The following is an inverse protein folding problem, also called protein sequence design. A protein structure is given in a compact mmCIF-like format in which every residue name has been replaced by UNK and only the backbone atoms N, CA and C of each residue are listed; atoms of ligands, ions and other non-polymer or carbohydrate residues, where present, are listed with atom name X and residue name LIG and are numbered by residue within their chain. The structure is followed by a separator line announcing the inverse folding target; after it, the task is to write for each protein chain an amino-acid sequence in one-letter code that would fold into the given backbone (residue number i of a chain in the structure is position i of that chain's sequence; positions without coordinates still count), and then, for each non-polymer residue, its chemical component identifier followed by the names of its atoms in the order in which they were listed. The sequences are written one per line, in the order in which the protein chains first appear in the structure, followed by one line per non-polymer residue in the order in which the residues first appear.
data_IF_645318789240
#
_entry.id   IF_645318789240
#
_cell.length_a   1.000
_cell.length_b   1.000
_cell.length_c   1.000
_cell.angle_alpha   90.00
_cell.angle_beta   90.00
_cell.angle_gamma   90.00
#
_symmetry.space_group_name_H-M   'P 1'
#
loop_
_entity.id
_entity.type
_entity.pdbx_description
1 polymer ?
2 non-polymer ?
3 non-polymer ?
4 non-polymer ?
5 water ?
#
# COMPACT_ATOMS: atom_id res chain seq x y z
N UNK A 21 -8.75 9.38 -26.65
CA UNK A 21 -7.99 9.61 -27.92
C UNK A 21 -7.28 8.29 -28.29
N UNK A 22 -6.67 8.31 -29.47
CA UNK A 22 -6.18 7.07 -30.06
C UNK A 22 -5.06 6.51 -29.23
N UNK A 23 -5.19 5.23 -28.83
CA UNK A 23 -4.15 4.60 -28.03
C UNK A 23 -4.21 5.00 -26.56
N UNK A 24 -5.17 5.85 -26.18
CA UNK A 24 -5.24 6.38 -24.82
C UNK A 24 -6.47 5.89 -24.10
N UNK A 25 -7.26 5.02 -24.72
CA UNK A 25 -8.47 4.60 -24.05
C UNK A 25 -8.28 3.33 -23.24
N UNK A 26 -8.90 3.36 -22.07
CA UNK A 26 -9.01 2.26 -21.15
C UNK A 26 -10.37 1.58 -21.30
N UNK A 27 -10.56 0.36 -20.79
CA UNK A 27 -11.87 -0.28 -20.89
C UNK A 27 -12.95 0.55 -20.20
N UNK A 28 -14.19 0.46 -20.67
CA UNK A 28 -15.27 1.25 -20.15
C UNK A 28 -15.57 0.87 -18.70
N UNK A 29 -15.22 -0.34 -18.29
CA UNK A 29 -15.47 -0.84 -16.93
C UNK A 29 -14.21 -0.75 -16.04
N UNK A 30 -13.22 -0.01 -16.51
CA UNK A 30 -11.98 0.17 -15.75
C UNK A 30 -12.30 0.86 -14.44
N UNK A 31 -11.61 0.47 -13.39
CA UNK A 31 -11.74 1.14 -12.10
C UNK A 31 -10.75 2.28 -12.03
N UNK A 32 -11.24 3.47 -11.68
CA UNK A 32 -10.49 4.71 -11.59
C UNK A 32 -10.72 5.25 -10.19
N UNK A 33 -9.68 5.30 -9.38
CA UNK A 33 -9.82 5.81 -8.04
C UNK A 33 -8.58 6.52 -7.56
N UNK A 34 -8.68 6.94 -6.29
CA UNK A 34 -7.57 7.40 -5.52
C UNK A 34 -7.57 6.61 -4.21
N UNK A 35 -6.42 6.60 -3.53
CA UNK A 35 -6.21 5.72 -2.38
C UNK A 35 -5.70 6.53 -1.19
N UNK A 36 -6.02 6.01 0.00
CA UNK A 36 -5.58 6.50 1.29
C UNK A 36 -5.40 5.30 2.24
N UNK A 37 -4.83 5.60 3.41
CA UNK A 37 -4.67 4.68 4.55
C UNK A 37 -5.19 5.36 5.79
N UNK A 38 -5.78 4.59 6.69
CA UNK A 38 -6.52 5.14 7.84
C UNK A 38 -5.64 6.00 8.71
N UNK A 39 -4.48 5.50 9.14
CA UNK A 39 -3.70 6.31 10.10
C UNK A 39 -3.20 7.58 9.46
N UNK A 40 -3.01 7.55 8.15
CA UNK A 40 -2.44 8.70 7.46
C UNK A 40 -3.44 9.85 7.42
N UNK A 41 -4.75 9.56 7.41
CA UNK A 41 -5.76 10.57 7.15
C UNK A 41 -6.76 10.77 8.28
N UNK A 42 -7.08 9.77 9.09
CA UNK A 42 -8.31 9.87 9.88
C UNK A 42 -8.26 10.82 11.07
N UNK A 43 -7.14 10.82 11.79
CA UNK A 43 -7.20 11.52 13.07
C UNK A 43 -8.16 10.86 14.05
N UNK A 44 -8.77 11.63 14.94
CA UNK A 44 -9.73 11.09 15.89
C UNK A 44 -9.19 9.81 16.57
N UNK A 45 -7.95 9.86 17.01
CA UNK A 45 -7.20 8.67 17.42
C UNK A 45 -7.75 8.02 18.67
N UNK A 46 -8.40 8.80 19.53
CA UNK A 46 -8.96 8.25 20.76
C UNK A 46 -10.48 8.27 20.76
N UNK A 47 -11.09 8.59 19.64
CA UNK A 47 -12.53 8.79 19.59
C UNK A 47 -13.25 7.47 19.36
N UNK A 48 -14.48 7.38 19.91
CA UNK A 48 -15.43 6.32 19.58
C UNK A 48 -14.78 4.95 19.76
N UNK A 49 -14.04 4.80 20.84
CA UNK A 49 -13.51 3.52 21.29
C UNK A 49 -12.22 3.06 20.62
N UNK A 50 -11.61 3.86 19.76
CA UNK A 50 -10.40 3.42 19.09
C UNK A 50 -9.31 3.12 20.09
N UNK A 51 -8.62 2.00 19.86
CA UNK A 51 -7.47 1.65 20.68
C UNK A 51 -6.19 2.34 20.28
N UNK A 52 -5.08 1.91 20.84
CA UNK A 52 -3.78 2.44 20.51
C UNK A 52 -3.11 1.52 19.48
N UNK A 53 -2.60 2.09 18.39
CA UNK A 53 -1.86 1.36 17.39
C UNK A 53 -0.37 1.53 17.60
N UNK A 54 0.41 0.68 16.95
CA UNK A 54 1.86 0.85 16.94
C UNK A 54 2.25 2.21 16.39
N UNK A 55 1.49 2.77 15.49
CA UNK A 55 1.81 4.07 14.91
C UNK A 55 1.48 5.23 15.82
N UNK A 56 0.51 5.06 16.72
CA UNK A 56 0.34 6.01 17.82
C UNK A 56 1.58 5.99 18.69
N UNK A 57 2.02 4.81 19.10
CA UNK A 57 3.18 4.66 19.99
C UNK A 57 4.40 5.28 19.31
N UNK A 58 4.62 4.91 18.05
CA UNK A 58 5.81 5.29 17.34
C UNK A 58 5.82 6.79 17.05
N UNK A 59 4.71 7.37 16.61
CA UNK A 59 4.77 8.78 16.29
C UNK A 59 4.88 9.65 17.54
N UNK A 60 4.46 9.13 18.72
CA UNK A 60 4.60 9.83 19.98
C UNK A 60 5.94 9.53 20.62
N UNK A 61 6.84 8.82 19.96
CA UNK A 61 8.18 8.54 20.45
C UNK A 61 9.07 9.66 19.91
N UNK A 62 9.78 10.42 20.79
CA UNK A 62 10.68 11.46 20.32
C UNK A 62 11.67 11.00 19.27
N UNK A 63 11.74 11.78 18.19
CA UNK A 63 12.75 11.52 17.19
C UNK A 63 12.34 10.63 16.04
N UNK A 64 11.25 9.86 16.16
CA UNK A 64 10.90 8.92 15.12
C UNK A 64 10.34 9.61 13.89
N UNK A 65 9.69 10.72 14.04
CA UNK A 65 9.06 11.41 12.90
C UNK A 65 9.91 12.64 12.58
N UNK A 66 10.13 12.91 11.31
CA UNK A 66 11.10 13.94 10.93
C UNK A 66 10.78 15.31 11.50
N UNK A 67 9.49 15.66 11.60
CA UNK A 67 9.03 17.00 11.87
C UNK A 67 8.20 17.10 13.14
N UNK A 68 8.27 16.08 14.00
CA UNK A 68 7.58 16.17 15.27
C UNK A 68 6.05 16.06 15.16
N UNK A 69 5.52 15.63 14.01
CA UNK A 69 4.09 15.52 13.86
C UNK A 69 3.67 14.09 14.22
N UNK A 70 2.34 13.95 14.34
CA UNK A 70 1.70 12.67 14.59
C UNK A 70 0.47 12.57 13.73
N UNK A 71 -0.16 11.38 13.77
CA UNK A 71 -1.44 11.18 13.17
C UNK A 71 -2.64 11.57 14.02
N UNK A 72 -2.41 12.32 15.12
CA UNK A 72 -3.51 12.59 16.02
C UNK A 72 -4.70 13.29 15.35
N UNK A 73 -4.42 14.22 14.46
CA UNK A 73 -5.46 14.88 13.69
C UNK A 73 -5.38 14.51 12.20
N UNK A 74 -4.19 14.59 11.61
CA UNK A 74 -3.93 14.22 10.21
C UNK A 74 -4.86 15.06 9.36
N UNK A 75 -5.69 14.44 8.52
CA UNK A 75 -6.63 15.19 7.68
C UNK A 75 -8.00 15.29 8.32
N UNK A 76 -8.15 14.71 9.51
CA UNK A 76 -9.40 14.65 10.24
C UNK A 76 -10.45 13.97 9.39
N UNK A 77 -10.07 12.92 8.62
CA UNK A 77 -11.02 12.23 7.75
C UNK A 77 -12.03 11.37 8.49
N UNK A 78 -11.76 11.02 9.76
CA UNK A 78 -12.79 10.32 10.52
C UNK A 78 -14.07 11.15 10.52
N UNK A 79 -13.91 12.46 10.70
CA UNK A 79 -15.02 13.39 10.71
C UNK A 79 -15.33 13.95 9.33
N UNK A 80 -14.34 14.01 8.44
CA UNK A 80 -14.46 14.81 7.23
C UNK A 80 -14.44 13.91 6.01
N UNK A 81 -14.78 12.63 6.16
CA UNK A 81 -14.76 11.74 5.01
C UNK A 81 -15.75 12.19 3.93
N UNK A 82 -16.83 12.90 4.32
CA UNK A 82 -17.74 13.44 3.34
C UNK A 82 -17.08 14.44 2.42
N UNK A 83 -16.15 15.23 2.97
CA UNK A 83 -15.38 16.13 2.13
C UNK A 83 -14.51 15.33 1.17
N UNK A 84 -13.94 14.23 1.65
CA UNK A 84 -13.12 13.39 0.78
C UNK A 84 -13.98 12.84 -0.35
N UNK A 85 -15.22 12.39 -0.04
CA UNK A 85 -16.14 11.94 -1.07
C UNK A 85 -16.42 13.06 -2.08
N UNK A 86 -16.58 14.27 -1.54
CA UNK A 86 -16.73 15.40 -2.45
C UNK A 86 -15.57 15.52 -3.42
N UNK A 87 -14.34 15.35 -2.94
CA UNK A 87 -13.19 15.43 -3.82
C UNK A 87 -13.22 14.31 -4.87
N UNK A 88 -13.51 13.08 -4.44
CA UNK A 88 -13.53 11.94 -5.34
C UNK A 88 -14.57 12.16 -6.42
N UNK A 89 -15.73 12.72 -6.06
CA UNK A 89 -16.74 13.05 -7.02
C UNK A 89 -16.29 14.16 -7.99
N UNK A 90 -15.67 15.20 -7.45
CA UNK A 90 -15.18 16.29 -8.28
C UNK A 90 -14.13 15.77 -9.26
N UNK A 91 -13.36 14.75 -8.87
CA UNK A 91 -12.37 14.16 -9.76
C UNK A 91 -12.96 13.20 -10.80
N UNK A 92 -14.24 12.86 -10.67
CA UNK A 92 -14.93 11.94 -11.58
C UNK A 92 -14.45 10.51 -11.39
N UNK A 93 -13.95 10.17 -10.21
CA UNK A 93 -13.52 8.79 -9.96
C UNK A 93 -14.74 7.87 -9.85
N UNK A 94 -14.53 6.56 -9.96
CA UNK A 94 -15.60 5.59 -9.79
C UNK A 94 -15.28 4.62 -8.65
N UNK A 95 -14.22 4.88 -7.87
CA UNK A 95 -13.82 3.98 -6.80
C UNK A 95 -12.98 4.77 -5.81
N UNK A 96 -12.87 4.23 -4.60
CA UNK A 96 -12.03 4.76 -3.53
C UNK A 96 -11.43 3.59 -2.78
N UNK A 97 -10.10 3.62 -2.70
CA UNK A 97 -9.36 2.61 -1.96
C UNK A 97 -8.95 3.22 -0.64
N UNK A 98 -9.38 2.59 0.44
CA UNK A 98 -9.13 3.11 1.79
C UNK A 98 -8.91 1.93 2.71
N UNK A 99 -8.35 2.18 3.88
CA UNK A 99 -8.15 1.07 4.84
C UNK A 99 -9.08 1.25 6.04
N UNK A 100 -9.38 0.11 6.64
CA UNK A 100 -10.10 0.04 7.90
C UNK A 100 -9.07 -0.07 9.02
N UNK A 101 -9.23 0.76 10.06
CA UNK A 101 -8.30 0.73 11.17
C UNK A 101 -8.68 -0.41 12.11
N UNK A 102 -7.84 -1.43 12.19
CA UNK A 102 -8.03 -2.51 13.15
C UNK A 102 -8.26 -1.97 14.56
N UNK A 103 -7.53 -0.94 15.00
CA UNK A 103 -7.76 -0.37 16.33
C UNK A 103 -9.16 0.15 16.57
N UNK A 104 -9.92 0.49 15.52
CA UNK A 104 -11.29 0.95 15.72
C UNK A 104 -12.25 -0.25 15.82
N UNK A 105 -11.85 -1.42 15.32
CA UNK A 105 -12.73 -2.58 15.17
C UNK A 105 -12.53 -3.54 16.34
N UNK A 106 -11.28 -3.85 16.68
CA UNK A 106 -10.95 -4.68 17.84
C UNK A 106 -9.88 -3.91 18.59
N UNK A 107 -10.23 -2.96 19.46
CA UNK A 107 -9.27 -2.05 20.06
C UNK A 107 -8.10 -2.73 20.77
N UNK A 108 -8.29 -3.92 21.34
CA UNK A 108 -7.20 -4.61 22.01
C UNK A 108 -6.48 -5.58 21.08
N UNK A 109 -6.83 -5.63 19.79
CA UNK A 109 -6.19 -6.51 18.85
C UNK A 109 -6.86 -7.87 18.85
N UNK A 110 -6.88 -8.48 20.02
CA UNK A 110 -7.58 -9.71 20.33
C UNK A 110 -8.44 -9.41 21.54
N UNK A 111 -9.73 -9.33 21.30
CA UNK A 111 -10.60 -8.88 22.37
C UNK A 111 -11.95 -8.57 21.77
N UNK A 112 -12.80 -7.86 22.54
CA UNK A 112 -14.13 -7.52 22.06
C UNK A 112 -14.11 -6.67 20.81
N UNK A 113 -15.19 -6.81 20.07
CA UNK A 113 -15.46 -5.88 18.96
C UNK A 113 -15.85 -4.51 19.52
N UNK A 114 -15.61 -3.49 18.71
CA UNK A 114 -16.09 -2.14 18.98
C UNK A 114 -17.11 -1.82 17.92
N UNK A 115 -18.42 -1.91 18.28
CA UNK A 115 -19.41 -1.78 17.24
C UNK A 115 -19.43 -0.37 16.66
N UNK A 116 -19.07 0.63 17.45
CA UNK A 116 -19.04 2.01 16.96
C UNK A 116 -18.08 2.12 15.78
N UNK A 117 -16.99 1.37 15.81
CA UNK A 117 -16.03 1.41 14.72
C UNK A 117 -16.59 0.79 13.44
N UNK A 118 -17.24 -0.39 13.57
CA UNK A 118 -17.89 -1.01 12.44
C UNK A 118 -19.00 -0.12 11.87
N UNK A 119 -19.76 0.54 12.73
CA UNK A 119 -20.86 1.37 12.27
C UNK A 119 -20.35 2.57 11.51
N UNK A 120 -19.23 3.13 11.94
CA UNK A 120 -18.60 4.23 11.22
C UNK A 120 -18.32 3.81 9.78
N UNK A 121 -17.60 2.69 9.61
CA UNK A 121 -17.25 2.28 8.27
C UNK A 121 -18.46 1.86 7.46
N UNK A 122 -19.49 1.31 8.11
CA UNK A 122 -20.72 0.99 7.41
C UNK A 122 -21.37 2.23 6.82
N UNK A 123 -21.41 3.31 7.59
CA UNK A 123 -21.95 4.56 7.08
C UNK A 123 -21.09 5.05 5.92
N UNK A 124 -19.76 4.98 6.07
CA UNK A 124 -18.86 5.49 5.05
C UNK A 124 -19.03 4.69 3.75
N UNK A 125 -19.18 3.36 3.86
CA UNK A 125 -19.44 2.52 2.69
C UNK A 125 -20.73 2.97 2.01
N UNK A 126 -21.80 3.17 2.82
CA UNK A 126 -23.04 3.57 2.21
C UNK A 126 -22.91 4.93 1.55
N UNK A 127 -22.17 5.87 2.16
CA UNK A 127 -21.95 7.18 1.54
C UNK A 127 -21.23 7.03 0.20
N UNK A 128 -20.22 6.16 0.14
CA UNK A 128 -19.47 5.96 -1.09
C UNK A 128 -20.38 5.34 -2.14
N UNK A 129 -21.13 4.27 -1.81
CA UNK A 129 -22.01 3.64 -2.80
C UNK A 129 -23.09 4.63 -3.25
N UNK A 130 -23.60 5.45 -2.34
CA UNK A 130 -24.59 6.45 -2.74
C UNK A 130 -24.03 7.47 -3.73
N UNK A 131 -22.73 7.72 -3.71
CA UNK A 131 -22.05 8.62 -4.65
C UNK A 131 -21.55 7.93 -5.91
N UNK A 132 -21.82 6.63 -6.05
CA UNK A 132 -21.33 5.91 -7.20
C UNK A 132 -19.84 5.56 -7.13
N UNK A 133 -19.27 5.46 -5.92
CA UNK A 133 -17.87 5.14 -5.72
C UNK A 133 -17.76 3.74 -5.12
N UNK A 134 -17.15 2.84 -5.87
CA UNK A 134 -16.97 1.48 -5.39
C UNK A 134 -15.90 1.46 -4.31
N UNK A 135 -16.22 0.94 -3.11
CA UNK A 135 -15.22 0.84 -2.05
C UNK A 135 -14.27 -0.32 -2.33
N UNK A 136 -12.99 -0.05 -2.31
CA UNK A 136 -11.96 -1.06 -2.33
C UNK A 136 -11.31 -1.03 -0.97
N UNK A 137 -11.58 -2.01 -0.13
CA UNK A 137 -11.18 -1.92 1.27
C UNK A 137 -9.90 -2.71 1.51
N UNK A 138 -8.94 -2.07 2.17
CA UNK A 138 -7.75 -2.74 2.67
C UNK A 138 -7.94 -3.02 4.15
N UNK A 139 -7.75 -4.25 4.62
CA UNK A 139 -7.92 -4.54 6.04
C UNK A 139 -6.76 -4.07 6.89
N UNK A 140 -5.53 -4.15 6.38
CA UNK A 140 -4.35 -3.83 7.17
C UNK A 140 -3.42 -2.92 6.39
N UNK A 141 -3.33 -1.65 6.81
CA UNK A 141 -2.37 -0.70 6.29
C UNK A 141 -1.58 -0.16 7.46
N UNK A 142 -1.03 -1.09 8.26
CA UNK A 142 0.13 -0.89 9.13
C UNK A 142 -0.20 -0.52 10.59
N UNK A 143 -1.46 -0.36 10.91
CA UNK A 143 -1.88 0.13 12.23
C UNK A 143 -2.21 -1.04 13.14
N UNK A 144 -1.21 -1.87 13.40
CA UNK A 144 -1.36 -3.00 14.32
C UNK A 144 -1.72 -2.51 15.70
N UNK A 145 -2.74 -3.06 16.36
CA UNK A 145 -3.02 -2.71 17.76
C UNK A 145 -1.80 -2.92 18.64
N UNK A 146 -1.50 -1.92 19.47
CA UNK A 146 -0.29 -1.99 20.32
C UNK A 146 -0.32 -3.15 21.29
N UNK A 147 -1.49 -3.57 21.86
CA UNK A 147 -1.47 -4.75 22.69
C UNK A 147 -0.90 -5.99 22.03
N UNK A 148 -1.09 -6.14 20.70
CA UNK A 148 -0.51 -7.29 20.02
C UNK A 148 1.00 -7.14 19.91
N UNK A 149 1.47 -5.93 19.61
CA UNK A 149 2.92 -5.69 19.60
C UNK A 149 3.56 -5.93 20.96
N UNK A 150 2.84 -5.69 22.03
CA UNK A 150 3.37 -5.99 23.37
C UNK A 150 3.55 -7.49 23.55
N UNK A 151 2.89 -8.31 22.73
CA UNK A 151 3.07 -9.77 22.70
C UNK A 151 3.80 -10.23 21.43
N UNK A 152 4.73 -9.39 20.95
CA UNK A 152 5.67 -9.63 19.87
C UNK A 152 5.13 -9.25 18.49
N UNK A 153 3.87 -8.83 18.38
CA UNK A 153 3.38 -8.31 17.12
C UNK A 153 3.52 -9.33 16.01
N UNK A 154 4.00 -8.90 14.86
CA UNK A 154 4.14 -9.82 13.75
C UNK A 154 5.26 -10.83 13.98
N UNK A 155 5.97 -10.71 15.10
CA UNK A 155 6.88 -11.77 15.51
C UNK A 155 6.20 -13.01 16.07
N UNK A 156 4.89 -12.95 16.31
CA UNK A 156 4.12 -14.04 16.89
C UNK A 156 3.10 -14.59 15.90
N UNK A 157 3.03 -15.92 15.77
CA UNK A 157 2.03 -16.59 14.95
C UNK A 157 0.64 -16.23 15.42
N UNK A 158 0.48 -15.95 16.71
CA UNK A 158 -0.84 -15.69 17.26
C UNK A 158 -1.40 -14.39 16.66
N UNK A 159 -0.52 -13.48 16.23
CA UNK A 159 -1.01 -12.26 15.61
C UNK A 159 -1.70 -12.57 14.27
N UNK A 160 -1.15 -13.53 13.53
CA UNK A 160 -1.79 -14.01 12.31
C UNK A 160 -3.19 -14.57 12.57
N UNK A 161 -3.37 -15.34 13.64
CA UNK A 161 -4.65 -15.95 13.92
C UNK A 161 -5.67 -14.85 14.19
N UNK A 162 -5.27 -13.85 14.98
CA UNK A 162 -6.24 -12.83 15.40
C UNK A 162 -6.42 -11.81 14.28
N UNK A 163 -5.44 -11.66 13.37
CA UNK A 163 -5.71 -10.87 12.16
C UNK A 163 -6.88 -11.52 11.40
N UNK A 164 -6.82 -12.88 11.23
CA UNK A 164 -7.88 -13.54 10.50
C UNK A 164 -9.25 -13.40 11.15
N UNK A 165 -9.29 -13.34 12.49
CA UNK A 165 -10.53 -13.11 13.19
C UNK A 165 -11.05 -11.70 12.91
N UNK A 166 -10.16 -10.70 12.95
CA UNK A 166 -10.54 -9.33 12.58
C UNK A 166 -11.11 -9.27 11.17
N UNK A 167 -10.49 -9.97 10.23
CA UNK A 167 -10.95 -9.96 8.85
C UNK A 167 -12.35 -10.54 8.75
N UNK A 168 -12.62 -11.62 9.50
CA UNK A 168 -13.95 -12.22 9.59
C UNK A 168 -14.98 -11.22 10.09
N UNK A 169 -14.64 -10.51 11.17
CA UNK A 169 -15.55 -9.57 11.81
C UNK A 169 -15.94 -8.49 10.79
N UNK A 170 -14.97 -7.94 10.09
CA UNK A 170 -15.29 -6.83 9.21
C UNK A 170 -16.10 -7.30 8.02
N UNK A 171 -15.76 -8.41 7.40
CA UNK A 171 -16.50 -8.91 6.25
C UNK A 171 -17.93 -9.27 6.63
N UNK A 172 -18.14 -9.76 7.85
CA UNK A 172 -19.51 -10.07 8.25
C UNK A 172 -20.40 -8.83 8.19
N UNK A 173 -19.85 -7.67 8.54
CA UNK A 173 -20.60 -6.42 8.64
C UNK A 173 -20.69 -5.73 7.27
N UNK A 174 -19.61 -5.75 6.47
CA UNK A 174 -19.53 -4.94 5.27
C UNK A 174 -19.58 -5.72 3.96
N UNK A 175 -19.47 -7.05 4.04
CA UNK A 175 -19.34 -7.89 2.87
C UNK A 175 -20.62 -8.06 2.06
N UNK A 176 -21.72 -7.51 2.55
CA UNK A 176 -22.94 -7.49 1.75
C UNK A 176 -22.88 -6.38 0.70
N UNK A 177 -21.97 -5.42 0.90
CA UNK A 177 -21.85 -4.23 0.06
C UNK A 177 -20.50 -4.07 -0.60
N UNK A 178 -19.43 -4.56 0.00
CA UNK A 178 -18.09 -4.44 -0.52
C UNK A 178 -17.70 -5.79 -1.11
N UNK A 179 -17.43 -5.84 -2.40
CA UNK A 179 -16.98 -7.06 -3.04
C UNK A 179 -15.46 -7.16 -3.09
N UNK A 180 -14.75 -6.05 -3.18
CA UNK A 180 -13.32 -6.06 -3.43
C UNK A 180 -12.55 -5.71 -2.16
N UNK A 181 -11.77 -6.67 -1.69
CA UNK A 181 -11.05 -6.59 -0.43
C UNK A 181 -9.59 -6.91 -0.65
N UNK A 182 -8.68 -6.22 0.04
CA UNK A 182 -7.30 -6.67 0.20
C UNK A 182 -7.08 -6.97 1.65
N UNK A 183 -6.28 -7.99 1.94
CA UNK A 183 -5.86 -8.31 3.28
C UNK A 183 -4.84 -7.30 3.78
N UNK A 184 -3.64 -7.39 3.24
CA UNK A 184 -2.50 -6.58 3.62
C UNK A 184 -2.14 -5.59 2.53
N UNK A 185 -1.62 -4.45 2.99
CA UNK A 185 -0.93 -3.51 2.11
C UNK A 185 0.56 -3.55 2.41
N UNK A 186 1.36 -4.00 1.44
CA UNK A 186 2.82 -3.90 1.48
C UNK A 186 3.41 -4.59 2.69
N UNK A 187 3.29 -5.92 2.78
CA UNK A 187 3.96 -6.65 3.87
C UNK A 187 5.46 -6.46 3.91
N UNK A 188 6.09 -6.20 2.76
CA UNK A 188 7.52 -5.91 2.83
C UNK A 188 7.80 -4.72 3.74
N UNK A 189 6.99 -3.66 3.58
CA UNK A 189 7.16 -2.49 4.43
C UNK A 189 6.95 -2.84 5.91
N UNK A 190 5.81 -3.44 6.26
CA UNK A 190 5.54 -3.79 7.63
C UNK A 190 6.67 -4.63 8.24
N UNK A 191 7.17 -5.62 7.48
CA UNK A 191 8.20 -6.51 8.01
C UNK A 191 9.56 -5.85 8.03
N UNK A 192 9.96 -5.32 6.91
CA UNK A 192 11.34 -4.90 6.76
C UNK A 192 11.55 -3.50 7.31
N UNK A 193 10.67 -2.55 6.96
CA UNK A 193 10.83 -1.22 7.53
C UNK A 193 10.46 -1.22 9.01
N UNK A 194 9.52 -2.07 9.44
CA UNK A 194 9.08 -2.01 10.82
C UNK A 194 9.94 -2.82 11.79
N UNK A 195 10.53 -3.94 11.34
CA UNK A 195 11.21 -4.87 12.24
C UNK A 195 12.69 -5.07 11.91
N UNK A 196 13.14 -4.76 10.69
CA UNK A 196 14.55 -4.93 10.33
C UNK A 196 15.27 -3.60 10.29
N UNK A 197 14.77 -2.60 9.56
CA UNK A 197 15.44 -1.35 9.36
C UNK A 197 15.03 -0.30 10.38
N UNK A 198 13.91 -0.51 11.07
CA UNK A 198 13.53 0.31 12.20
C UNK A 198 12.97 1.68 11.87
N UNK A 199 12.67 1.93 10.59
CA UNK A 199 12.27 3.28 10.22
C UNK A 199 10.76 3.49 10.35
N UNK A 200 10.01 2.39 10.37
CA UNK A 200 8.56 2.44 10.57
C UNK A 200 8.22 1.72 11.86
N UNK A 201 7.00 1.95 12.35
CA UNK A 201 6.55 1.24 13.53
C UNK A 201 6.54 -0.26 13.33
N UNK A 202 6.88 -1.09 14.36
CA UNK A 202 7.16 -0.64 15.71
C UNK A 202 8.60 -0.16 15.95
N UNK A 203 9.49 -0.32 14.97
CA UNK A 203 10.80 0.28 15.09
C UNK A 203 11.90 -0.69 15.51
N UNK A 204 11.73 -1.99 15.29
CA UNK A 204 12.77 -2.94 15.63
C UNK A 204 13.83 -2.97 14.53
N UNK A 205 15.02 -3.45 14.89
CA UNK A 205 16.16 -3.48 13.99
C UNK A 205 16.87 -4.82 14.02
N UNK A 206 16.24 -5.86 13.52
CA UNK A 206 16.88 -7.17 13.47
C UNK A 206 16.37 -7.96 12.26
N UNK A 207 17.28 -8.53 11.48
CA UNK A 207 16.90 -9.25 10.29
C UNK A 207 15.97 -10.42 10.62
N UNK A 208 16.31 -11.22 11.61
CA UNK A 208 15.51 -12.40 11.93
C UNK A 208 14.11 -11.94 12.32
N UNK A 209 13.99 -10.85 13.09
CA UNK A 209 12.67 -10.33 13.44
C UNK A 209 11.91 -9.94 12.18
N UNK A 210 12.59 -9.31 11.24
CA UNK A 210 11.92 -8.92 10.00
C UNK A 210 11.43 -10.12 9.21
N UNK A 211 12.27 -11.13 9.09
CA UNK A 211 11.88 -12.30 8.32
C UNK A 211 10.79 -13.11 8.99
N UNK A 212 10.83 -13.18 10.32
CA UNK A 212 9.78 -13.84 11.04
C UNK A 212 8.45 -13.07 10.84
N UNK A 213 8.56 -11.75 10.94
CA UNK A 213 7.38 -10.92 10.71
C UNK A 213 6.87 -11.16 9.30
N UNK A 214 7.76 -11.24 8.30
CA UNK A 214 7.29 -11.43 6.92
C UNK A 214 6.47 -12.72 6.78
N UNK A 215 6.90 -13.81 7.49
CA UNK A 215 6.22 -15.07 7.43
C UNK A 215 4.85 -14.97 8.09
N UNK A 216 4.78 -14.33 9.28
CA UNK A 216 3.52 -14.28 10.00
C UNK A 216 2.53 -13.33 9.31
N UNK A 217 3.03 -12.31 8.63
CA UNK A 217 2.17 -11.49 7.79
C UNK A 217 1.57 -12.33 6.67
N UNK A 218 2.43 -13.09 5.94
CA UNK A 218 1.91 -13.93 4.87
C UNK A 218 0.94 -14.96 5.41
N UNK A 219 1.24 -15.55 6.57
CA UNK A 219 0.35 -16.54 7.16
C UNK A 219 -0.98 -15.89 7.56
N UNK A 220 -0.92 -14.71 8.17
CA UNK A 220 -2.09 -13.93 8.49
C UNK A 220 -2.96 -13.66 7.26
N UNK A 221 -2.31 -13.23 6.18
CA UNK A 221 -2.96 -13.09 4.89
C UNK A 221 -3.73 -14.36 4.56
N UNK A 222 -3.03 -15.51 4.53
CA UNK A 222 -3.68 -16.73 4.06
C UNK A 222 -4.82 -17.19 4.94
N UNK A 223 -4.63 -17.11 6.27
CA UNK A 223 -5.69 -17.43 7.18
C UNK A 223 -6.88 -16.49 6.99
N UNK A 224 -6.60 -15.20 6.76
CA UNK A 224 -7.67 -14.22 6.58
C UNK A 224 -8.47 -14.48 5.31
N UNK A 225 -7.80 -14.86 4.22
CA UNK A 225 -8.53 -15.18 3.00
C UNK A 225 -9.58 -16.23 3.29
N UNK A 226 -9.13 -17.30 3.96
CA UNK A 226 -10.04 -18.41 4.18
C UNK A 226 -11.16 -18.03 5.15
N UNK A 227 -10.83 -17.26 6.20
CA UNK A 227 -11.84 -16.81 7.15
C UNK A 227 -12.85 -15.89 6.45
N UNK A 228 -12.36 -15.02 5.58
CA UNK A 228 -13.22 -14.08 4.85
C UNK A 228 -14.19 -14.80 3.93
N UNK A 229 -13.72 -15.83 3.22
CA UNK A 229 -14.65 -16.53 2.35
C UNK A 229 -15.74 -17.23 3.15
N UNK A 230 -15.35 -17.74 4.31
CA UNK A 230 -16.33 -18.40 5.17
C UNK A 230 -17.36 -17.44 5.75
N UNK A 231 -16.93 -16.23 6.13
CA UNK A 231 -17.78 -15.28 6.83
C UNK A 231 -18.63 -14.47 5.86
N UNK A 232 -18.22 -14.40 4.62
CA UNK A 232 -18.83 -13.42 3.71
C UNK A 232 -20.25 -13.81 3.35
N UNK A 233 -21.22 -12.87 3.27
CA UNK A 233 -22.54 -13.29 2.81
C UNK A 233 -22.69 -13.43 1.31
N UNK A 234 -21.67 -13.04 0.51
CA UNK A 234 -21.71 -13.21 -0.93
C UNK A 234 -20.29 -13.50 -1.41
N UNK A 235 -20.06 -14.02 -2.61
CA UNK A 235 -18.70 -14.21 -3.11
C UNK A 235 -17.94 -12.89 -3.14
N UNK A 236 -16.68 -12.95 -2.69
CA UNK A 236 -15.81 -11.78 -2.66
C UNK A 236 -14.71 -11.90 -3.68
N UNK A 237 -14.13 -10.74 -4.05
CA UNK A 237 -12.92 -10.68 -4.84
C UNK A 237 -11.81 -10.22 -3.91
N UNK A 238 -10.98 -11.16 -3.47
CA UNK A 238 -9.97 -10.91 -2.45
C UNK A 238 -8.60 -10.92 -3.06
N UNK A 239 -7.83 -9.89 -2.72
CA UNK A 239 -6.46 -9.71 -3.17
C UNK A 239 -5.52 -9.41 -1.99
N UNK A 240 -4.26 -9.25 -2.35
CA UNK A 240 -3.23 -8.69 -1.49
C UNK A 240 -2.56 -7.61 -2.31
N UNK A 241 -1.98 -6.63 -1.64
CA UNK A 241 -1.34 -5.52 -2.30
C UNK A 241 0.14 -5.53 -1.93
N UNK A 242 1.00 -5.59 -2.96
CA UNK A 242 2.44 -5.61 -2.76
C UNK A 242 3.06 -4.37 -3.40
N UNK A 243 4.02 -3.76 -2.72
CA UNK A 243 4.94 -2.85 -3.38
C UNK A 243 5.97 -3.68 -4.16
N UNK A 244 6.14 -3.33 -5.42
CA UNK A 244 7.14 -4.00 -6.24
C UNK A 244 8.10 -2.98 -6.79
N UNK A 245 9.40 -3.31 -6.69
CA UNK A 245 10.46 -2.45 -7.14
C UNK A 245 11.25 -3.17 -8.23
N UNK A 246 11.03 -2.85 -9.51
CA UNK A 246 11.86 -3.48 -10.57
C UNK A 246 13.30 -3.06 -10.36
N UNK A 247 14.21 -4.05 -10.52
CA UNK A 247 15.60 -3.86 -10.15
C UNK A 247 16.46 -4.12 -11.37
N UNK A 248 17.46 -3.29 -11.55
CA UNK A 248 18.28 -3.35 -12.74
C UNK A 248 19.71 -3.28 -12.26
N UNK A 249 20.62 -4.14 -12.74
CA UNK A 249 22.01 -3.96 -12.31
C UNK A 249 22.60 -2.73 -13.00
N UNK A 250 23.47 -2.03 -12.25
CA UNK A 250 24.10 -0.82 -12.70
C UNK A 250 25.11 -1.08 -13.80
N UNK A 251 25.70 -2.29 -13.81
CA UNK A 251 26.56 -2.77 -14.88
C UNK A 251 26.26 -4.25 -15.06
N UNK A 252 26.89 -4.88 -16.04
CA UNK A 252 26.70 -6.29 -16.32
C UNK A 252 27.74 -7.13 -15.59
N UNK A 253 28.50 -6.56 -14.65
CA UNK A 253 29.45 -7.31 -13.86
C UNK A 253 28.72 -8.37 -13.05
N UNK A 254 29.32 -9.54 -12.79
CA UNK A 254 28.70 -10.52 -11.90
C UNK A 254 28.26 -9.98 -10.55
N UNK A 255 29.05 -9.08 -9.97
CA UNK A 255 28.77 -8.53 -8.65
C UNK A 255 27.51 -7.67 -8.69
N UNK A 256 27.36 -6.86 -9.73
CA UNK A 256 26.18 -5.99 -9.79
C UNK A 256 24.95 -6.77 -10.19
N UNK A 257 25.07 -7.72 -11.11
CA UNK A 257 23.92 -8.57 -11.44
C UNK A 257 23.45 -9.34 -10.21
N UNK A 258 24.36 -9.89 -9.42
CA UNK A 258 23.98 -10.63 -8.24
C UNK A 258 23.31 -9.70 -7.24
N UNK A 259 23.83 -8.49 -7.10
CA UNK A 259 23.20 -7.55 -6.17
C UNK A 259 21.76 -7.30 -6.61
N UNK A 260 21.56 -7.07 -7.91
CA UNK A 260 20.20 -6.86 -8.40
C UNK A 260 19.32 -8.05 -8.08
N UNK A 261 19.82 -9.26 -8.25
CA UNK A 261 19.04 -10.45 -7.96
C UNK A 261 18.69 -10.48 -6.48
N UNK A 262 19.65 -10.17 -5.62
CA UNK A 262 19.36 -10.25 -4.19
C UNK A 262 18.33 -9.21 -3.80
N UNK A 263 18.48 -7.98 -4.30
CA UNK A 263 17.49 -6.92 -3.97
C UNK A 263 16.11 -7.29 -4.50
N UNK A 264 16.03 -7.83 -5.73
CA UNK A 264 14.79 -8.33 -6.29
C UNK A 264 14.17 -9.41 -5.41
N UNK A 265 14.99 -10.33 -4.88
CA UNK A 265 14.55 -11.34 -3.94
C UNK A 265 14.00 -10.78 -2.62
N UNK A 266 14.74 -9.83 -2.09
CA UNK A 266 14.46 -9.18 -0.81
C UNK A 266 13.09 -8.49 -0.83
N UNK A 267 12.80 -7.75 -1.89
CA UNK A 267 11.56 -6.98 -1.96
C UNK A 267 10.46 -7.79 -2.62
N UNK A 268 10.71 -8.35 -3.80
CA UNK A 268 9.67 -8.82 -4.68
C UNK A 268 9.45 -10.30 -4.53
N UNK A 269 10.49 -11.15 -4.81
CA UNK A 269 10.22 -12.57 -4.90
C UNK A 269 9.93 -13.22 -3.56
N UNK A 270 10.44 -12.66 -2.47
CA UNK A 270 10.19 -13.21 -1.17
C UNK A 270 8.69 -13.29 -0.88
N UNK A 271 7.88 -12.34 -1.46
CA UNK A 271 6.45 -12.36 -1.28
C UNK A 271 5.74 -13.02 -2.48
N UNK A 272 6.15 -12.68 -3.70
CA UNK A 272 5.49 -13.22 -4.89
C UNK A 272 5.53 -14.74 -4.92
N UNK A 273 6.70 -15.31 -4.61
CA UNK A 273 6.88 -16.72 -4.83
C UNK A 273 5.98 -17.53 -3.90
N UNK A 274 5.97 -17.30 -2.57
CA UNK A 274 5.11 -18.09 -1.69
C UNK A 274 3.62 -17.89 -1.99
N UNK A 275 3.25 -16.65 -2.35
CA UNK A 275 1.87 -16.40 -2.77
C UNK A 275 1.50 -17.22 -3.99
N UNK A 276 2.48 -17.44 -4.87
CA UNK A 276 2.32 -18.17 -6.14
C UNK A 276 2.37 -19.69 -5.93
N UNK A 277 2.58 -20.16 -4.70
CA UNK A 277 2.67 -21.57 -4.41
C UNK A 277 4.04 -22.17 -4.70
N UNK A 278 5.07 -21.33 -4.81
CA UNK A 278 6.41 -21.72 -5.24
C UNK A 278 7.38 -21.84 -4.06
N UNK A 279 6.84 -21.71 -2.85
CA UNK A 279 7.66 -21.63 -1.65
C UNK A 279 8.42 -20.32 -1.61
N UNK A 280 9.27 -20.15 -0.60
CA UNK A 280 10.20 -19.04 -0.57
C UNK A 280 11.31 -19.26 -1.59
N UNK A 281 11.83 -18.20 -2.21
CA UNK A 281 12.89 -18.37 -3.21
C UNK A 281 14.14 -18.96 -2.56
N UNK A 282 14.67 -20.02 -3.16
CA UNK A 282 15.72 -20.80 -2.54
C UNK A 282 17.02 -19.99 -2.45
N UNK A 283 17.33 -19.12 -3.42
CA UNK A 283 18.51 -18.29 -3.33
C UNK A 283 18.49 -17.41 -2.09
N UNK A 284 17.31 -16.88 -1.75
CA UNK A 284 17.21 -16.03 -0.59
C UNK A 284 17.22 -16.85 0.69
N UNK A 285 16.54 -17.99 0.73
CA UNK A 285 16.65 -18.89 1.88
C UNK A 285 18.11 -19.18 2.19
N UNK A 286 18.86 -19.54 1.16
CA UNK A 286 20.25 -19.95 1.40
C UNK A 286 21.07 -18.77 1.87
N UNK A 287 20.81 -17.58 1.32
CA UNK A 287 21.49 -16.36 1.68
C UNK A 287 21.17 -15.94 3.13
N UNK A 288 19.88 -15.93 3.49
CA UNK A 288 19.47 -15.58 4.84
C UNK A 288 19.88 -16.64 5.87
N UNK A 289 19.98 -17.89 5.43
CA UNK A 289 20.29 -18.98 6.35
C UNK A 289 19.31 -19.08 7.51
N UNK A 290 19.80 -19.33 8.74
CA UNK A 290 18.94 -19.60 9.89
C UNK A 290 18.11 -18.38 10.30
N UNK A 291 18.45 -17.19 9.80
CA UNK A 291 17.60 -16.03 10.08
C UNK A 291 16.20 -16.15 9.45
N UNK A 292 16.06 -17.00 8.43
CA UNK A 292 14.77 -17.13 7.79
C UNK A 292 13.93 -18.09 8.60
N UNK A 293 12.59 -17.97 8.52
CA UNK A 293 11.72 -18.87 9.24
C UNK A 293 11.87 -20.25 8.61
N UNK A 294 11.65 -21.28 9.43
CA UNK A 294 11.40 -22.61 8.89
C UNK A 294 9.96 -22.61 8.41
N UNK A 295 9.76 -22.76 7.11
CA UNK A 295 8.43 -22.67 6.55
C UNK A 295 7.91 -24.08 6.32
N UNK A 296 7.17 -24.61 7.29
CA UNK A 296 6.63 -25.94 7.14
C UNK A 296 5.60 -25.92 6.00
N UNK A 297 5.48 -27.03 5.24
CA UNK A 297 4.51 -27.14 4.15
C UNK A 297 3.07 -26.65 4.42
N UNK A 298 2.60 -26.86 5.65
CA UNK A 298 1.24 -26.51 6.04
C UNK A 298 1.06 -24.99 5.92
N UNK A 299 2.04 -24.26 6.44
CA UNK A 299 1.99 -22.81 6.39
C UNK A 299 2.04 -22.32 4.94
N UNK A 300 2.94 -22.86 4.10
CA UNK A 300 3.04 -22.49 2.70
C UNK A 300 1.72 -22.72 1.97
N UNK A 301 1.02 -23.81 2.31
CA UNK A 301 -0.28 -24.08 1.72
C UNK A 301 -1.27 -22.95 2.03
N UNK A 302 -1.26 -22.55 3.31
CA UNK A 302 -2.16 -21.51 3.81
C UNK A 302 -1.82 -20.18 3.11
N UNK A 303 -0.54 -19.86 3.03
CA UNK A 303 -0.09 -18.63 2.40
C UNK A 303 -0.58 -18.50 0.96
N UNK A 304 -0.65 -19.62 0.25
CA UNK A 304 -1.07 -19.63 -1.15
C UNK A 304 -2.57 -19.78 -1.32
N UNK A 305 -3.38 -19.45 -0.30
CA UNK A 305 -4.84 -19.47 -0.43
C UNK A 305 -5.22 -18.76 -1.72
N UNK A 306 -6.05 -19.34 -2.60
CA UNK A 306 -6.31 -18.68 -3.87
C UNK A 306 -6.87 -17.25 -3.77
N UNK A 307 -6.26 -16.38 -4.58
CA UNK A 307 -6.57 -14.97 -4.71
C UNK A 307 -7.30 -14.64 -6.01
N UNK A 308 -8.21 -13.68 -5.92
CA UNK A 308 -8.95 -13.24 -7.08
C UNK A 308 -8.25 -12.15 -7.85
N UNK A 309 -7.33 -11.39 -7.23
CA UNK A 309 -6.61 -10.34 -7.92
C UNK A 309 -5.34 -10.03 -7.13
N UNK A 310 -4.42 -9.34 -7.77
CA UNK A 310 -3.23 -8.83 -7.10
C UNK A 310 -3.16 -7.33 -7.32
N UNK A 311 -2.84 -6.60 -6.24
CA UNK A 311 -2.62 -5.18 -6.31
C UNK A 311 -1.13 -4.86 -6.32
N UNK A 312 -0.73 -4.01 -7.26
CA UNK A 312 0.63 -3.56 -7.40
C UNK A 312 0.75 -2.11 -7.01
N UNK A 313 1.61 -1.81 -6.06
CA UNK A 313 1.98 -0.46 -5.71
C UNK A 313 3.34 -0.19 -6.35
N UNK A 314 3.44 0.87 -7.12
CA UNK A 314 4.64 1.18 -7.88
C UNK A 314 5.03 2.65 -7.71
N UNK A 315 6.27 2.91 -7.30
CA UNK A 315 6.80 4.26 -7.17
C UNK A 315 8.09 4.46 -7.97
N UNK A 316 9.00 3.49 -7.94
CA UNK A 316 10.37 3.73 -8.34
C UNK A 316 10.98 2.40 -8.77
N UNK A 317 12.11 2.47 -9.48
CA UNK A 317 12.92 1.28 -9.70
C UNK A 317 14.07 1.30 -8.71
N UNK A 318 14.88 0.24 -8.77
CA UNK A 318 16.16 0.24 -8.09
C UNK A 318 17.22 -0.11 -9.14
N UNK A 319 18.15 0.81 -9.37
CA UNK A 319 19.35 0.50 -10.13
C UNK A 319 20.48 0.18 -9.15
N UNK A 320 20.89 -1.09 -9.13
CA UNK A 320 21.62 -1.70 -8.04
C UNK A 320 23.10 -1.87 -8.34
N UNK A 321 23.90 -1.50 -7.35
CA UNK A 321 25.29 -1.87 -7.31
C UNK A 321 25.55 -2.73 -6.08
N UNK A 322 26.61 -3.56 -6.22
CA UNK A 322 27.00 -4.39 -5.10
C UNK A 322 27.45 -3.49 -3.95
N UNK A 323 27.14 -3.91 -2.73
CA UNK A 323 27.54 -3.17 -1.53
C UNK A 323 27.92 -4.19 -0.46
N UNK A 324 29.12 -4.80 -0.59
CA UNK A 324 29.48 -5.94 0.25
C UNK A 324 29.47 -5.54 1.72
N UNK A 325 29.81 -4.30 2.02
CA UNK A 325 29.96 -3.89 3.41
C UNK A 325 28.63 -3.46 4.02
N UNK A 326 27.57 -3.34 3.21
CA UNK A 326 26.28 -2.89 3.71
C UNK A 326 25.50 -4.07 4.32
N UNK A 327 24.37 -3.75 4.98
CA UNK A 327 23.48 -4.77 5.54
C UNK A 327 22.81 -5.56 4.41
N UNK A 328 22.37 -6.78 4.72
CA UNK A 328 21.63 -7.59 3.76
C UNK A 328 20.53 -6.69 3.19
N UNK A 329 20.24 -6.68 1.87
CA UNK A 329 20.84 -7.60 0.90
C UNK A 329 22.10 -7.17 0.13
N UNK A 330 22.91 -6.29 0.72
CA UNK A 330 24.20 -5.93 0.18
C UNK A 330 24.05 -5.36 -1.22
N UNK A 331 23.12 -4.40 -1.37
CA UNK A 331 22.85 -3.81 -2.67
C UNK A 331 22.45 -2.36 -2.48
N UNK A 332 23.16 -1.43 -3.12
CA UNK A 332 22.79 -0.03 -2.95
C UNK A 332 22.36 0.61 -4.26
N UNK A 333 21.57 1.68 -4.10
CA UNK A 333 21.00 2.38 -5.22
C UNK A 333 22.08 3.26 -5.86
N UNK A 334 22.21 3.20 -7.18
CA UNK A 334 23.04 4.16 -7.90
C UNK A 334 22.12 5.08 -8.71
N UNK A 335 22.02 6.35 -8.30
CA UNK A 335 21.04 7.23 -8.91
C UNK A 335 21.59 7.65 -10.28
N UNK A 336 20.72 7.52 -11.29
CA UNK A 336 20.97 7.93 -12.66
C UNK A 336 20.58 9.41 -12.75
N UNK A 337 21.55 10.35 -12.68
CA UNK A 337 21.22 11.78 -12.60
C UNK A 337 20.70 12.33 -13.93
N UNK A 338 20.78 11.50 -14.99
CA UNK A 338 20.03 11.74 -16.20
C UNK A 338 18.54 11.81 -15.84
N UNK A 339 18.03 10.72 -15.26
CA UNK A 339 16.63 10.67 -14.85
C UNK A 339 16.36 11.75 -13.81
N UNK A 340 15.20 12.41 -13.92
CA UNK A 340 14.74 13.36 -12.91
C UNK A 340 14.14 12.73 -11.64
N UNK A 341 14.07 13.56 -10.60
CA UNK A 341 13.73 13.13 -9.25
C UNK A 341 12.56 13.98 -8.79
N UNK A 342 11.71 13.40 -7.92
CA UNK A 342 10.69 14.16 -7.21
C UNK A 342 11.26 14.69 -5.91
N UNK A 343 10.42 14.99 -4.91
CA UNK A 343 10.90 15.44 -3.61
C UNK A 343 11.70 14.32 -2.93
N UNK A 344 11.38 13.04 -3.22
CA UNK A 344 12.00 11.97 -2.43
C UNK A 344 12.40 10.78 -3.30
N UNK A 345 12.04 10.74 -4.58
CA UNK A 345 12.32 9.59 -5.42
C UNK A 345 12.76 9.92 -6.85
N UNK A 346 13.41 8.94 -7.47
CA UNK A 346 13.73 8.94 -8.89
C UNK A 346 12.49 8.58 -9.70
N UNK A 347 12.21 9.35 -10.75
CA UNK A 347 11.06 9.04 -11.60
C UNK A 347 11.52 8.10 -12.71
N UNK A 348 10.80 6.98 -12.89
CA UNK A 348 11.16 6.01 -13.91
C UNK A 348 9.90 5.28 -14.38
N UNK A 349 9.11 5.91 -15.29
CA UNK A 349 7.82 5.30 -15.64
C UNK A 349 7.91 3.93 -16.27
N UNK A 350 8.99 3.69 -17.05
CA UNK A 350 9.12 2.45 -17.75
C UNK A 350 9.24 1.22 -16.85
N UNK A 351 9.61 1.43 -15.57
CA UNK A 351 9.67 0.32 -14.62
C UNK A 351 8.31 -0.31 -14.33
N UNK A 352 7.26 0.51 -14.48
CA UNK A 352 5.90 0.02 -14.33
C UNK A 352 5.53 -0.94 -15.45
N UNK A 353 5.96 -0.55 -16.68
CA UNK A 353 5.80 -1.46 -17.78
C UNK A 353 6.55 -2.76 -17.51
N UNK A 354 7.81 -2.65 -17.13
CA UNK A 354 8.64 -3.83 -16.95
C UNK A 354 8.03 -4.75 -15.90
N UNK A 355 7.60 -4.19 -14.74
CA UNK A 355 7.13 -5.06 -13.68
C UNK A 355 5.79 -5.74 -14.02
N UNK A 356 4.92 -5.01 -14.75
CA UNK A 356 3.69 -5.61 -15.20
C UNK A 356 3.93 -6.70 -16.24
N UNK A 357 4.88 -6.48 -17.16
CA UNK A 357 5.21 -7.51 -18.16
C UNK A 357 5.75 -8.75 -17.45
N UNK A 358 6.55 -8.52 -16.40
CA UNK A 358 7.07 -9.62 -15.62
C UNK A 358 5.94 -10.40 -14.95
N UNK A 359 5.03 -9.67 -14.28
CA UNK A 359 3.92 -10.37 -13.66
C UNK A 359 3.06 -11.13 -14.64
N UNK A 360 2.78 -10.50 -15.80
CA UNK A 360 1.99 -11.10 -16.86
C UNK A 360 2.65 -12.42 -17.31
N UNK A 361 3.94 -12.38 -17.58
CA UNK A 361 4.63 -13.50 -18.24
C UNK A 361 5.16 -14.51 -17.24
N UNK A 362 5.48 -14.11 -16.01
CA UNK A 362 6.33 -14.92 -15.14
C UNK A 362 5.57 -15.42 -13.92
N UNK A 363 4.38 -14.86 -13.61
CA UNK A 363 3.62 -15.23 -12.43
C UNK A 363 2.16 -15.45 -12.79
N UNK A 364 1.41 -16.13 -11.90
CA UNK A 364 0.04 -16.54 -12.18
C UNK A 364 -1.10 -15.61 -11.76
N UNK A 365 -0.77 -14.45 -11.19
CA UNK A 365 -1.80 -13.58 -10.65
C UNK A 365 -2.49 -12.83 -11.78
N UNK A 366 -3.81 -12.78 -11.68
CA UNK A 366 -4.58 -12.00 -12.63
C UNK A 366 -6.03 -12.03 -12.16
N UNK A 367 -6.83 -10.95 -12.39
CA UNK A 367 -6.35 -9.71 -12.92
C UNK A 367 -5.48 -8.93 -11.92
N UNK A 368 -4.94 -7.83 -12.43
CA UNK A 368 -4.05 -6.93 -11.70
C UNK A 368 -4.76 -5.59 -11.56
N UNK A 369 -4.52 -4.93 -10.42
CA UNK A 369 -4.86 -3.53 -10.22
C UNK A 369 -3.62 -2.74 -9.83
N UNK A 370 -3.46 -1.55 -10.32
CA UNK A 370 -2.45 -0.65 -9.77
C UNK A 370 -3.10 0.03 -8.56
N UNK A 371 -2.77 -0.41 -7.35
CA UNK A 371 -3.49 0.05 -6.16
C UNK A 371 -2.87 1.31 -5.55
N UNK A 372 -1.63 1.70 -5.88
CA UNK A 372 -1.04 2.97 -5.51
C UNK A 372 0.02 3.32 -6.57
N UNK A 373 0.00 4.54 -7.06
CA UNK A 373 1.05 5.07 -7.93
C UNK A 373 0.96 6.58 -7.79
N UNK A 374 2.03 7.29 -7.42
CA UNK A 374 2.02 8.72 -7.30
C UNK A 374 3.37 9.22 -6.83
N UNK A 375 3.41 10.48 -6.49
CA UNK A 375 4.69 11.12 -6.15
C UNK A 375 4.52 12.30 -5.20
N UNK A 376 5.67 12.64 -4.57
CA UNK A 376 5.77 13.70 -3.59
C UNK A 376 6.51 14.87 -4.22
N UNK A 377 6.02 16.06 -3.95
CA UNK A 377 6.65 17.26 -4.47
C UNK A 377 6.62 18.29 -3.36
N UNK A 378 7.38 19.38 -3.56
CA UNK A 378 7.33 20.51 -2.65
C UNK A 378 6.17 21.41 -3.01
N UNK A 379 4.94 20.87 -2.89
CA UNK A 379 3.77 21.58 -3.39
C UNK A 379 3.53 22.83 -2.58
N UNK A 380 3.16 23.90 -3.29
CA UNK A 380 2.83 25.12 -2.62
C UNK A 380 1.57 25.71 -3.28
N UNK A 381 0.79 26.36 -2.46
CA UNK A 381 -0.31 27.17 -2.98
C UNK A 381 0.27 28.42 -3.64
N UNK A 382 -0.07 28.61 -4.91
CA UNK A 382 0.46 29.70 -5.72
C UNK A 382 -0.31 30.97 -5.45
N UNK A 383 0.14 32.07 -6.07
CA UNK A 383 -0.54 33.33 -5.90
C UNK A 383 -2.01 33.27 -6.33
N UNK A 384 -2.32 32.54 -7.40
CA UNK A 384 -3.68 32.38 -7.92
C UNK A 384 -4.54 31.46 -7.05
N UNK A 385 -3.92 30.69 -6.17
CA UNK A 385 -4.64 29.83 -5.23
C UNK A 385 -4.60 28.35 -5.62
N UNK A 386 -4.14 28.03 -6.82
CA UNK A 386 -3.97 26.66 -7.25
C UNK A 386 -2.62 26.10 -6.85
N UNK A 387 -2.41 24.83 -7.15
CA UNK A 387 -1.16 24.15 -6.92
C UNK A 387 -0.68 23.68 -8.27
N UNK A 388 0.41 24.28 -8.80
CA UNK A 388 0.87 23.95 -10.13
C UNK A 388 1.90 22.83 -10.09
N UNK A 389 1.41 21.59 -9.90
CA UNK A 389 2.28 20.44 -9.76
C UNK A 389 2.48 19.72 -11.08
N UNK A 390 3.07 20.45 -12.06
CA UNK A 390 3.23 19.82 -13.36
C UNK A 390 4.06 18.54 -13.42
N UNK A 391 5.03 18.38 -12.50
CA UNK A 391 5.83 17.19 -12.50
C UNK A 391 4.97 15.98 -12.13
N UNK A 392 3.98 16.24 -11.25
CA UNK A 392 3.05 15.18 -10.85
C UNK A 392 2.06 14.89 -11.98
N UNK A 393 1.59 15.93 -12.69
CA UNK A 393 0.78 15.74 -13.89
C UNK A 393 1.54 14.85 -14.88
N UNK A 394 2.83 15.19 -15.13
CA UNK A 394 3.68 14.43 -16.03
C UNK A 394 3.96 13.03 -15.52
N UNK A 395 4.03 12.89 -14.19
CA UNK A 395 4.17 11.58 -13.59
C UNK A 395 2.98 10.68 -13.94
N UNK A 396 1.76 11.21 -13.74
CA UNK A 396 0.60 10.43 -14.06
C UNK A 396 0.51 10.15 -15.58
N UNK A 397 0.76 11.17 -16.39
CA UNK A 397 0.66 10.99 -17.84
C UNK A 397 1.60 9.88 -18.31
N UNK A 398 2.85 9.91 -17.80
CA UNK A 398 3.81 8.92 -18.24
C UNK A 398 3.54 7.50 -17.73
N UNK A 399 3.05 7.38 -16.47
CA UNK A 399 2.74 6.07 -15.96
C UNK A 399 1.51 5.47 -16.65
N UNK A 400 0.49 6.32 -16.88
CA UNK A 400 -0.70 5.82 -17.59
C UNK A 400 -0.38 5.44 -19.05
N UNK A 401 0.60 6.12 -19.63
CA UNK A 401 1.05 5.71 -20.97
C UNK A 401 1.69 4.33 -20.93
N UNK A 402 2.45 4.04 -19.86
CA UNK A 402 3.02 2.71 -19.73
C UNK A 402 1.93 1.68 -19.47
N UNK A 403 0.83 2.05 -18.75
CA UNK A 403 -0.23 1.11 -18.54
C UNK A 403 -0.98 0.80 -19.86
N UNK A 404 -1.14 1.79 -20.73
CA UNK A 404 -1.72 1.50 -22.03
C UNK A 404 -0.81 0.60 -22.86
N UNK A 405 0.51 0.76 -22.74
CA UNK A 405 1.44 -0.18 -23.40
C UNK A 405 1.27 -1.58 -22.84
N UNK A 406 1.14 -1.66 -21.49
CA UNK A 406 0.98 -2.94 -20.86
C UNK A 406 -0.33 -3.62 -21.23
N UNK A 407 -1.43 -2.85 -21.27
CA UNK A 407 -2.69 -3.39 -21.73
C UNK A 407 -2.55 -3.91 -23.18
N UNK A 408 -1.86 -3.13 -24.01
CA UNK A 408 -1.66 -3.55 -25.41
C UNK A 408 -0.89 -4.88 -25.51
N UNK A 409 0.03 -5.16 -24.56
CA UNK A 409 0.75 -6.42 -24.50
C UNK A 409 -0.06 -7.58 -23.92
N UNK A 410 -1.33 -7.40 -23.49
CA UNK A 410 -2.15 -8.47 -22.98
C UNK A 410 -2.23 -8.51 -21.43
N UNK A 411 -1.63 -7.55 -20.75
CA UNK A 411 -1.66 -7.61 -19.28
C UNK A 411 -3.09 -7.34 -18.83
N UNK A 412 -3.63 -8.19 -17.95
CA UNK A 412 -5.02 -8.09 -17.52
C UNK A 412 -5.23 -7.08 -16.39
N UNK A 413 -5.06 -5.81 -16.73
CA UNK A 413 -5.11 -4.74 -15.75
C UNK A 413 -6.52 -4.14 -15.71
N UNK A 414 -7.16 -4.16 -14.51
CA UNK A 414 -8.56 -3.78 -14.35
C UNK A 414 -8.75 -2.47 -13.60
N UNK A 415 -7.70 -1.83 -13.13
CA UNK A 415 -7.93 -0.53 -12.52
C UNK A 415 -6.67 0.18 -12.10
N UNK A 416 -6.83 1.42 -11.69
CA UNK A 416 -5.75 2.33 -11.37
C UNK A 416 -6.21 3.22 -10.23
N UNK A 417 -5.42 3.27 -9.16
CA UNK A 417 -5.67 4.21 -8.07
C UNK A 417 -4.48 5.12 -7.87
N UNK A 418 -4.70 6.42 -8.00
CA UNK A 418 -3.72 7.44 -7.72
C UNK A 418 -3.42 7.49 -6.24
N UNK A 419 -2.14 7.45 -5.93
CA UNK A 419 -1.66 7.70 -4.58
C UNK A 419 -1.27 9.15 -4.47
N UNK A 420 -1.78 9.95 -3.54
CA UNK A 420 -2.86 9.70 -2.60
C UNK A 420 -3.98 10.66 -2.92
N UNK A 421 -5.20 10.41 -2.46
CA UNK A 421 -6.26 11.38 -2.67
C UNK A 421 -5.85 12.74 -2.13
N UNK A 422 -5.26 12.79 -0.93
CA UNK A 422 -4.91 14.10 -0.40
C UNK A 422 -3.63 13.97 0.40
N UNK A 423 -2.98 15.12 0.60
CA UNK A 423 -1.75 15.15 1.37
C UNK A 423 -2.07 14.63 2.77
N UNK A 424 -1.14 13.90 3.36
CA UNK A 424 -1.47 13.27 4.64
C UNK A 424 -0.25 13.11 5.52
N UNK A 425 -0.45 12.37 6.62
CA UNK A 425 0.66 12.01 7.51
C UNK A 425 1.50 10.92 6.85
N UNK A 426 2.67 11.27 6.31
CA UNK A 426 3.50 10.42 5.50
C UNK A 426 4.51 9.70 6.40
N UNK A 427 3.96 8.96 7.35
CA UNK A 427 4.74 8.03 8.15
C UNK A 427 5.93 8.76 8.77
N UNK A 428 7.14 8.21 8.63
CA UNK A 428 8.31 8.80 9.27
C UNK A 428 8.64 10.19 8.76
N UNK A 429 8.08 10.61 7.64
CA UNK A 429 8.33 11.95 7.15
C UNK A 429 7.31 12.95 7.68
N UNK A 430 6.26 12.49 8.39
CA UNK A 430 5.32 13.42 8.96
C UNK A 430 4.47 14.10 7.91
N UNK A 431 4.02 15.29 8.27
CA UNK A 431 3.19 16.11 7.40
C UNK A 431 4.02 16.80 6.33
N UNK A 432 5.36 16.63 6.37
CA UNK A 432 6.29 17.41 5.58
C UNK A 432 6.26 17.00 4.10
N UNK A 433 5.84 15.77 3.77
CA UNK A 433 6.09 15.17 2.49
C UNK A 433 4.73 14.91 1.83
N UNK A 434 4.42 15.67 0.76
CA UNK A 434 3.07 15.77 0.20
C UNK A 434 2.92 14.91 -1.05
N UNK A 435 2.09 13.84 -0.94
CA UNK A 435 1.80 12.90 -2.01
C UNK A 435 0.42 13.09 -2.65
N UNK A 436 -0.36 14.04 -2.20
CA UNK A 436 -1.75 14.15 -2.64
C UNK A 436 -1.91 14.59 -4.10
N UNK A 437 -3.05 14.23 -4.70
CA UNK A 437 -3.59 14.93 -5.87
C UNK A 437 -4.44 16.11 -5.44
N UNK A 438 -4.78 16.17 -4.15
CA UNK A 438 -5.39 17.33 -3.51
C UNK A 438 -4.46 17.76 -2.35
N UNK A 439 -4.34 19.09 -2.20
CA UNK A 439 -3.55 19.71 -1.19
C UNK A 439 -4.37 19.76 0.10
N UNK A 440 -3.73 19.40 1.23
CA UNK A 440 -4.35 19.51 2.53
C UNK A 440 -3.66 20.61 3.34
N UNK A 441 -4.45 21.60 3.72
CA UNK A 441 -3.96 22.59 4.68
C UNK A 441 -4.12 21.96 6.06
N UNK A 442 -3.00 21.54 6.68
CA UNK A 442 -3.12 20.82 7.94
C UNK A 442 -3.52 21.67 9.13
N UNK A 443 -3.48 23.00 9.00
CA UNK A 443 -3.96 23.87 10.06
C UNK A 443 -5.48 24.07 9.99
N UNK A 444 -6.01 24.29 8.79
CA UNK A 444 -7.43 24.58 8.65
C UNK A 444 -8.26 23.37 8.19
N UNK A 445 -7.55 22.36 7.70
CA UNK A 445 -8.11 21.13 7.16
C UNK A 445 -8.85 21.35 5.85
N UNK A 446 -8.67 22.49 5.23
CA UNK A 446 -9.16 22.69 3.87
C UNK A 446 -8.40 21.82 2.89
N UNK A 447 -9.12 21.26 1.92
CA UNK A 447 -8.54 20.54 0.80
C UNK A 447 -8.77 21.35 -0.47
N UNK A 448 -7.81 21.29 -1.38
CA UNK A 448 -7.90 21.97 -2.67
C UNK A 448 -7.31 21.05 -3.72
N UNK A 449 -7.97 20.85 -4.86
CA UNK A 449 -7.50 19.99 -5.91
C UNK A 449 -6.26 20.62 -6.57
N UNK A 450 -5.21 19.82 -6.70
CA UNK A 450 -4.01 20.31 -7.38
C UNK A 450 -4.22 20.20 -8.90
N UNK A 451 -3.35 20.86 -9.70
CA UNK A 451 -3.52 20.76 -11.14
C UNK A 451 -3.46 19.34 -11.67
N UNK A 452 -2.64 18.48 -11.07
CA UNK A 452 -2.55 17.11 -11.47
C UNK A 452 -3.91 16.41 -11.31
N UNK A 453 -4.60 16.74 -10.24
CA UNK A 453 -5.94 16.20 -10.00
C UNK A 453 -6.95 16.60 -11.09
N UNK A 454 -6.87 17.85 -11.54
CA UNK A 454 -7.73 18.29 -12.63
C UNK A 454 -7.34 17.62 -13.93
N UNK A 455 -6.05 17.33 -14.13
CA UNK A 455 -5.65 16.57 -15.30
C UNK A 455 -6.25 15.18 -15.25
N UNK A 456 -6.16 14.50 -14.08
CA UNK A 456 -6.73 13.18 -13.97
C UNK A 456 -8.22 13.26 -14.24
N UNK A 457 -8.89 14.24 -13.66
CA UNK A 457 -10.33 14.37 -13.87
C UNK A 457 -10.67 14.40 -15.35
N UNK A 458 -9.93 15.22 -16.10
CA UNK A 458 -10.31 15.39 -17.49
C UNK A 458 -9.88 14.23 -18.34
N UNK A 459 -8.80 13.53 -17.94
CA UNK A 459 -8.36 12.36 -18.66
C UNK A 459 -9.39 11.26 -18.49
N UNK A 460 -9.82 11.02 -17.23
CA UNK A 460 -10.82 10.02 -16.93
C UNK A 460 -12.12 10.37 -17.64
N UNK A 461 -12.52 11.63 -17.63
CA UNK A 461 -13.79 12.01 -18.24
C UNK A 461 -13.75 11.77 -19.75
N UNK A 462 -12.59 11.86 -20.39
CA UNK A 462 -12.49 11.58 -21.81
C UNK A 462 -12.77 10.10 -22.13
N UNK A 463 -12.80 9.23 -21.10
CA UNK A 463 -13.05 7.81 -21.32
C UNK A 463 -14.54 7.49 -21.52
X LIG B 1 16.45 16.10 5.50
X LIG B 1 15.84 15.77 4.47
X LIG B 1 16.31 17.17 6.05
X LIG B 1 17.44 15.08 6.09
X LIG B 1 16.77 13.91 6.77
X LIG B 1 15.70 14.15 7.36
X LIG B 1 17.26 12.75 6.59
X LIG C 1 1.94 4.83 1.53
X LIG C 1 2.75 3.55 1.41
X LIG C 1 3.76 3.64 0.28
X LIG C 1 4.55 4.88 0.39
X LIG C 1 5.53 5.27 -0.67
X LIG C 1 2.85 6.00 1.65
X LIG C 1 2.17 7.16 1.62
X LIG C 1 1.14 4.67 2.71
X LIG C 1 1.87 2.42 1.31
X LIG C 1 4.76 2.60 0.52
X LIG C 1 3.64 6.05 0.50
X LIG C 1 6.17 6.48 -0.10
X LIG D 1 17.48 -9.58 -11.86
X LIG D 1 16.31 -8.59 -11.90
X LIG D 1 16.02 -8.14 -13.32
X LIG D 1 17.26 -7.55 -14.00
X LIG D 1 14.93 -7.17 -13.20
X LIG D 1 14.55 -6.54 -14.49
X LIG D 1 13.39 -5.60 -14.32
X LIG D 1 11.81 -6.41 -14.15
X LIG D 1 11.92 -7.25 -12.97
X LIG D 1 10.82 -5.36 -14.03
X LIG D 1 11.69 -7.23 -15.43
X LIG D 1 18.38 -8.58 -14.01
X LIG D 1 18.69 -9.04 -12.61
#
# INVERSE_FOLDING_TARGET
MGSSHHHHHHSSGLVPRGSHMAGERFPADFVWGAATAAYQIEGAVREDGRGVSIWDTFSHTPGKIADGTTGDVACDSYHRYGEDIGLLNALGMNAYRFSIAWPRIVPLGAGPINQAGLDHYSRMVDALLGAGLQPFVTLYHWDLPQPLEDRLGWGSRATATVFAEYADIVVRQLGDRVTHWATLNEPWCSAMLGYYLGVHAPGHTDLKRGLEASHNLLLGHGLAVQAMRAAAPQPLQIGIVLNLTPTYPASDSPEDVAAARRFDGFVNRWFLDPLAGRGYPQDMLDYYGAAAPQANPEDLTQIAAPLDWLGVNYYERMRAVDAPDASLPQAQRLDDPDLPHTADREVYPEGLYDILLRLHNDYPFRPLYITQNGCALHDEIAEDGGIHDGQRQAFFEAHLAQLQRALAAGVPLKGYFAWSLLDNFEWAMGLSMRYGICYTNFETLERRIKDSGYWLRDFIAGQRG
MLA C1 O1A O1B C2 C3 O3A O3B
BGC C2 C3 C4 C5 C6 C1 O1 O2 O3 O4 O5 O6
NHE C3' C2' C1' C6' N C1 C2 S O1 O2 O3 C5' C4'
#
